data_IF_778026489143
#
_entry.id   IF_778026489143
#
_cell.length_a   1.000
_cell.length_b   1.000
_cell.length_c   1.000
_cell.angle_alpha   90.00
_cell.angle_beta   90.00
_cell.angle_gamma   90.00
#
_symmetry.space_group_name_H-M   'P 1'
#
loop_
_entity.id
_entity.type
_entity.pdbx_description
1 polymer ?
#
# COMPACT_ATOMS: atom_id res chain seq x y z
N UNK A 1 -5.83 -2.58 -26.02
CA UNK A 1 -6.32 -1.21 -26.52
C UNK A 1 -6.74 -0.57 -25.83
N UNK A 2 -6.86 0.82 -25.59
CA UNK A 2 -7.63 1.52 -24.88
C UNK A 2 -8.92 1.89 -25.53
N UNK A 3 -9.90 1.22 -24.68
CA UNK A 3 -11.27 1.65 -25.63
C UNK A 3 -11.42 3.20 -25.79
N UNK A 4 -11.30 4.42 -25.12
CA UNK A 4 -11.52 5.44 -25.07
C UNK A 4 -10.76 6.39 -25.79
N UNK A 5 -9.21 6.32 -26.13
CA UNK A 5 -8.43 6.95 -26.91
C UNK A 5 -8.43 7.83 -27.83
N UNK A 6 -9.39 7.82 -28.47
CA UNK A 6 -10.13 9.16 -28.98
C UNK A 6 -11.03 10.36 -28.61
N UNK A 7 -11.35 10.23 -26.96
CA UNK A 7 -12.19 10.63 -26.28
C UNK A 7 -10.84 11.44 -25.30
N UNK A 8 -9.52 10.39 -24.85
CA UNK A 8 -8.88 10.81 -23.85
C UNK A 8 -7.92 12.16 -24.88
N UNK A 9 -7.78 11.74 -25.88
CA UNK A 9 -7.07 12.68 -27.01
C UNK A 9 -7.66 13.95 -26.94
N UNK A 10 -8.63 14.03 -26.73
CA UNK A 10 -9.81 15.55 -26.77
C UNK A 10 -10.06 16.31 -25.50
N UNK A 11 -9.59 15.48 -24.82
CA UNK A 11 -9.93 15.13 -22.76
C UNK A 11 -8.85 16.45 -22.18
N UNK A 12 -7.48 15.75 -22.39
CA UNK A 12 -6.47 15.68 -22.01
C UNK A 12 -5.64 16.76 -22.79
N UNK A 13 -4.78 17.75 -22.68
CA UNK A 13 -4.07 18.55 -23.43
C UNK A 13 -2.65 17.64 -24.10
N UNK A 14 -1.95 17.36 -25.17
CA UNK A 14 -1.13 16.19 -25.47
C UNK A 14 0.21 16.55 -24.75
N UNK A 15 0.40 16.97 -24.37
CA UNK A 15 1.50 17.01 -23.06
C UNK A 15 0.86 16.07 -21.44
N UNK A 16 0.05 15.64 -21.54
CA UNK A 16 -0.44 14.83 -20.50
C UNK A 16 -0.92 13.42 -20.70
N UNK A 17 0.21 12.35 -20.19
CA UNK A 17 -0.37 10.87 -20.31
C UNK A 17 -1.33 10.03 -18.87
N UNK A 18 -2.20 9.25 -19.80
CA UNK A 18 -2.76 8.66 -18.63
C UNK A 18 -1.82 7.11 -17.68
N UNK A 19 -2.01 6.44 -17.18
CA UNK A 19 -1.24 5.54 -16.68
C UNK A 19 -2.08 4.88 -17.60
N UNK A 20 -1.69 3.86 -17.99
CA UNK A 20 -1.82 2.46 -18.94
C UNK A 20 -2.77 1.44 -18.03
N UNK A 21 -3.84 1.23 -19.00
CA UNK A 21 -4.83 0.49 -17.90
C UNK A 21 -5.95 1.67 -17.17
N UNK A 22 -6.01 2.95 -17.84
CA UNK A 22 -6.82 3.59 -17.34
C UNK A 22 -7.67 3.74 -18.51
N UNK A 23 -8.84 2.39 -18.38
CA UNK A 23 -9.65 2.20 -19.60
C UNK A 23 -11.18 1.95 -19.13
N UNK A 24 -11.76 2.60 -18.06
CA UNK A 24 -13.10 2.47 -17.30
C UNK A 24 -13.38 3.89 -17.23
N UNK A 25 -15.04 3.80 -17.24
CA UNK A 25 -15.77 5.28 -17.57
C UNK A 25 -15.38 6.25 -15.97
N UNK A 26 -15.15 5.33 -14.86
CA UNK A 26 -15.08 5.92 -13.42
C UNK A 26 -13.97 6.21 -13.44
N UNK A 27 -12.61 6.24 -13.91
CA UNK A 27 -11.23 5.97 -13.90
C UNK A 27 -11.09 7.13 -14.84
N UNK A 28 -11.98 7.54 -15.71
CA UNK A 28 -11.70 9.12 -16.50
C UNK A 28 -12.53 10.15 -15.74
N UNK A 29 -13.42 10.14 -15.37
CA UNK A 29 -14.11 10.85 -14.23
C UNK A 29 -13.56 11.59 -13.20
N UNK A 30 -12.21 10.45 -12.59
CA UNK A 30 -11.50 10.43 -11.35
C UNK A 30 -10.68 11.55 -12.00
N UNK A 31 -10.20 10.75 -13.32
CA UNK A 31 -8.85 11.64 -13.65
C UNK A 31 -9.55 13.04 -14.27
N UNK A 32 -10.31 13.53 -14.99
CA UNK A 32 -10.62 14.68 -15.28
C UNK A 32 -10.73 15.38 -14.27
N UNK A 33 -11.48 15.44 -13.26
CA UNK A 33 -11.46 15.94 -11.62
C UNK A 33 -10.51 15.90 -11.02
N UNK A 34 -9.55 15.41 -10.51
CA UNK A 34 -8.04 15.85 -10.57
C UNK A 34 -7.66 17.01 -11.63
N UNK A 35 -7.93 16.38 -12.37
CA UNK A 35 -7.21 17.55 -13.72
C UNK A 35 -7.69 18.95 -13.43
N UNK A 36 -9.02 18.92 -12.88
CA UNK A 36 -9.49 20.41 -12.60
C UNK A 36 -9.44 21.01 -11.58
N UNK A 37 -9.20 20.19 -10.48
CA UNK A 37 -9.23 20.51 -9.49
C UNK A 37 -7.69 20.68 -8.78
N UNK A 38 -6.88 20.26 -9.14
CA UNK A 38 -5.40 20.06 -8.91
C UNK A 38 -4.45 21.00 -10.01
N UNK A 39 -3.43 22.13 -9.41
CA UNK A 39 -2.66 22.80 -9.96
C UNK A 39 -1.75 21.52 -10.23
N UNK A 40 -0.84 21.91 -11.73
CA UNK A 40 0.20 21.20 -12.34
C UNK A 40 0.94 20.72 -11.00
N UNK A 41 2.29 21.64 -10.58
CA UNK A 41 2.56 20.88 -9.90
C UNK A 41 1.81 20.21 -8.25
N UNK A 42 0.37 19.95 -8.60
CA UNK A 42 -0.04 18.81 -7.66
C UNK A 42 -0.35 17.69 -8.30
N UNK A 43 -0.59 18.15 -9.76
CA UNK A 43 -0.99 16.98 -10.84
C UNK A 43 0.29 15.95 -10.44
N UNK A 44 1.70 16.63 -10.56
CA UNK A 44 2.74 15.95 -11.14
C UNK A 44 3.06 14.86 -9.59
N UNK A 45 2.56 15.68 -8.20
CA UNK A 45 3.04 15.34 -7.27
C UNK A 45 1.90 13.89 -6.61
N UNK A 46 1.02 14.10 -6.79
CA UNK A 46 -0.32 13.71 -6.08
C UNK A 46 -1.20 12.68 -6.90
N UNK A 47 -1.34 13.12 -8.25
CA UNK A 47 -2.55 12.37 -9.24
C UNK A 47 -2.49 11.24 -9.17
N UNK A 48 -3.28 10.66 -8.89
CA UNK A 48 -4.22 8.97 -9.32
C UNK A 48 -3.74 8.90 -10.47
N UNK A 49 -3.97 9.08 -11.96
CA UNK A 49 -4.16 8.12 -12.43
C UNK A 49 -3.70 9.42 -13.84
N UNK A 50 -2.75 10.05 -13.17
CA UNK A 50 -1.46 10.55 -14.72
C UNK A 50 -0.49 10.15 -14.90
N UNK A 51 0.25 9.43 -15.89
CA UNK A 51 1.79 9.41 -15.92
C UNK A 51 2.76 10.72 -16.34
N UNK A 52 2.32 11.13 -17.15
CA UNK A 52 3.19 12.61 -17.49
C UNK A 52 1.88 13.60 -17.39
N UNK A 53 3.04 14.41 -17.14
CA UNK A 53 2.40 15.90 -16.89
C UNK A 53 3.09 17.42 -17.13
N UNK A 54 3.14 17.65 -18.23
CA UNK A 54 4.27 18.40 -19.55
C UNK A 54 5.95 17.80 -19.43
N UNK A 55 5.18 16.47 -19.71
CA UNK A 55 6.81 15.72 -20.03
C UNK A 55 7.21 14.98 -18.36
N UNK A 56 6.73 15.38 -17.31
CA UNK A 56 7.20 14.93 -15.89
C UNK A 56 6.61 13.38 -16.20
N UNK A 57 6.89 12.66 -15.16
CA UNK A 57 6.59 11.55 -14.65
C UNK A 57 6.27 11.64 -13.22
N UNK A 58 4.73 11.85 -13.29
CA UNK A 58 4.06 11.84 -11.70
C UNK A 58 5.20 10.72 -10.82
N UNK A 59 5.20 11.31 -9.10
CA UNK A 59 5.52 10.70 -8.08
C UNK A 59 4.71 9.43 -7.87
N UNK A 60 3.20 9.87 -7.96
CA UNK A 60 2.61 8.15 -8.29
C UNK A 60 2.86 7.02 -8.91
N UNK A 61 2.78 7.41 -10.54
CA UNK A 61 3.40 6.27 -11.32
C UNK A 61 4.84 5.84 -10.78
N UNK A 62 5.58 7.01 -10.40
CA UNK A 62 7.09 5.77 -10.10
C UNK A 62 7.01 5.09 -8.91
N UNK A 63 6.09 5.45 -8.34
CA UNK A 63 5.67 4.52 -6.78
C UNK A 63 5.57 3.83 -7.27
N UNK A 64 4.51 3.25 -8.42
CA UNK A 64 3.71 2.17 -8.81
C UNK A 64 4.88 1.05 -9.85
N UNK A 65 5.42 1.73 -10.63
CA UNK A 65 6.52 1.30 -11.39
C UNK A 65 7.25 0.61 -10.64
N UNK A 66 7.78 1.28 -9.64
CA UNK A 66 9.15 0.95 -8.80
C UNK A 66 10.37 0.98 -9.51
N UNK A 67 10.34 1.85 -10.02
CA UNK A 67 11.24 2.51 -11.06
C UNK A 67 13.12 2.68 -10.19
N UNK A 68 12.75 2.53 -9.05
CA UNK A 68 13.91 2.47 -7.62
C UNK A 68 14.03 1.52 -6.89
N UNK A 69 13.97 0.53 -7.43
CA UNK A 69 14.22 -0.88 -6.67
C UNK A 69 15.18 -1.49 -7.56
N UNK A 70 16.57 -1.45 -6.94
CA UNK A 70 17.61 -1.74 -7.91
C UNK A 70 17.98 -3.34 -8.20
N UNK A 71 16.94 -4.06 -7.19
CA UNK A 71 17.31 -5.77 -7.08
C UNK A 71 15.84 -6.21 -6.51
N UNK A 72 15.10 -7.02 -6.73
CA UNK A 72 14.17 -7.90 -6.08
C UNK A 72 14.47 -9.24 -5.36
N UNK A 73 14.74 -9.19 -4.26
CA UNK A 73 15.71 -10.18 -3.29
C UNK A 73 15.37 -11.66 -3.98
N UNK A 74 16.56 -12.50 -3.99
CA UNK A 74 16.06 -13.83 -4.87
C UNK A 74 15.12 -15.06 -4.05
N UNK A 75 14.90 -14.56 -2.74
CA UNK A 75 13.94 -15.15 -1.74
C UNK A 75 12.62 -14.72 -1.85
N UNK A 76 12.53 -13.68 -2.56
CA UNK A 76 11.07 -12.88 -2.93
C UNK A 76 10.07 -13.60 -3.48
N UNK A 77 8.81 -14.18 -2.97
CA UNK A 77 7.61 -14.76 -3.63
C UNK A 77 7.73 -15.07 -4.67
N UNK A 78 6.73 -15.68 -5.80
CA UNK A 78 6.56 -15.76 -6.95
C UNK A 78 5.92 -14.41 -7.33
N UNK A 79 4.58 -14.65 -6.51
CA UNK A 79 3.95 -13.10 -6.32
C UNK A 79 4.29 -11.96 -6.77
N UNK A 80 5.43 -11.85 -5.68
CA UNK A 80 5.90 -10.59 -5.75
C UNK A 80 7.11 -10.46 -6.69
N UNK A 81 7.63 -11.77 -7.59
CA UNK A 81 8.57 -11.35 -8.65
C UNK A 81 7.36 -11.12 -9.66
N UNK A 82 6.41 -11.88 -10.23
CA UNK A 82 5.98 -11.46 -11.38
C UNK A 82 5.17 -10.16 -11.41
N UNK A 83 4.63 -9.73 -9.86
CA UNK A 83 4.16 -8.17 -9.80
C UNK A 83 5.21 -7.18 -10.32
N UNK A 84 6.73 -7.00 -10.14
CA UNK A 84 7.18 -6.69 -10.41
C UNK A 84 8.32 -6.97 -11.76
N UNK A 85 8.12 -7.94 -12.43
CA UNK A 85 8.51 -7.97 -13.29
C UNK A 85 7.83 -8.06 -15.06
N UNK A 86 6.39 -7.33 -14.52
CA UNK A 86 6.12 -7.53 -15.95
C UNK A 86 5.48 -5.90 -16.58
N UNK A 87 5.88 -5.20 -15.32
CA UNK A 87 6.39 -3.49 -15.37
C UNK A 87 4.23 -3.08 -15.69
N UNK A 88 3.56 -3.93 -15.25
CA UNK A 88 2.22 -3.60 -15.48
C UNK A 88 1.99 -2.75 -14.14
N UNK A 89 0.80 -1.16 -14.45
CA UNK A 89 0.66 -0.77 -13.26
C UNK A 89 0.28 -1.69 -12.35
N UNK A 90 0.39 -1.14 -11.09
CA UNK A 90 0.03 -2.30 -9.79
C UNK A 90 -0.62 -1.55 -8.62
N UNK A 91 -1.56 -2.32 -8.05
CA UNK A 91 -2.73 -1.82 -6.73
C UNK A 91 -1.97 -1.87 -5.71
N UNK A 92 -0.78 -2.82 -5.98
CA UNK A 92 -0.35 -3.36 -4.26
C UNK A 92 1.06 -2.51 -4.20
N UNK A 93 1.53 -1.72 -4.84
CA UNK A 93 2.22 -0.61 -4.60
C UNK A 93 2.28 0.10 -2.86
N UNK A 94 3.61 0.66 -2.58
CA UNK A 94 3.92 0.96 -1.19
C UNK A 94 3.50 -0.87 -0.24
N UNK A 95 2.46 -0.86 0.83
CA UNK A 95 2.56 -1.60 1.77
C UNK A 95 1.01 -1.95 1.50
N UNK A 96 0.34 -1.75 0.67
CA UNK A 96 -0.72 -2.47 0.13
C UNK A 96 -1.29 -3.73 0.06
N UNK A 97 0.30 -4.68 -0.20
CA UNK A 97 -0.21 -5.94 -0.61
C UNK A 97 0.95 -6.50 0.47
N UNK A 98 1.18 -5.69 1.67
CA UNK A 98 1.97 -6.29 3.20
C UNK A 98 0.83 -7.63 3.08
N UNK A 99 -0.36 -7.66 3.31
CA UNK A 99 -0.75 -8.71 3.85
C UNK A 99 -2.28 -9.11 2.67
N UNK A 100 -2.61 -10.37 2.17
CA UNK A 100 -4.10 -10.70 1.84
C UNK A 100 -5.21 -9.98 2.07
N UNK A 101 -6.14 -9.33 1.70
CA UNK A 101 -7.22 -8.94 2.02
C UNK A 101 -8.19 -8.70 1.07
N UNK A 102 -9.50 -9.24 1.43
CA UNK A 102 -10.38 -9.30 0.39
C UNK A 102 -11.12 -7.96 1.13
N UNK A 103 -12.22 -7.43 -0.63
CA UNK A 103 -12.84 -6.15 -0.35
C UNK A 103 -11.94 -4.81 0.40
N UNK A 104 -11.08 -4.90 -0.15
CA UNK A 104 -10.41 -3.70 0.05
C UNK A 104 -10.49 -2.78 -1.07
N UNK A 105 -10.80 -1.39 -0.91
CA UNK A 105 -10.90 -0.63 -1.85
C UNK A 105 -9.81 -0.86 -2.83
N UNK A 106 -10.09 -0.05 -3.79
CA UNK A 106 -8.38 0.07 -5.07
C UNK A 106 -8.06 1.38 -4.54
N UNK A 107 -6.61 1.42 -4.29
CA UNK A 107 -5.94 2.45 -3.64
C UNK A 107 -5.92 4.06 -4.73
N UNK A 108 -6.04 3.81 -5.83
CA UNK A 108 -5.93 4.88 -6.65
C UNK A 108 -7.16 5.84 -6.64
N UNK A 109 -8.29 5.08 -6.31
CA UNK A 109 -10.13 5.55 -6.00
C UNK A 109 -9.71 6.38 -5.01
N UNK A 110 -8.70 5.91 -3.99
CA UNK A 110 -8.82 6.63 -2.04
C UNK A 110 -7.82 7.78 -2.95
N UNK A 111 -7.17 7.86 -3.30
CA UNK A 111 -6.00 8.67 -3.66
C UNK A 111 -6.72 9.66 -4.78
N UNK A 112 -7.20 9.36 -5.80
CA UNK A 112 -8.28 10.71 -6.41
C UNK A 112 -8.83 11.22 -5.66
N UNK A 113 -10.06 10.31 -4.79
CA UNK A 113 -10.89 11.31 -3.81
C UNK A 113 -10.51 12.11 -2.59
N UNK A 114 -9.19 11.83 -2.51
CA UNK A 114 -8.47 12.89 -1.84
C UNK A 114 -8.02 13.92 -1.88
N UNK A 115 -7.68 14.10 -3.58
CA UNK A 115 -7.48 15.04 -4.31
C UNK A 115 -8.62 16.10 -4.58
N UNK A 116 -9.25 15.11 -5.47
CA UNK A 116 -10.26 16.26 -5.31
C UNK A 116 -11.76 17.25 -4.64
N UNK A 117 -11.28 15.85 -3.49
CA UNK A 117 -12.26 16.81 -1.77
C UNK A 117 -10.49 17.79 -1.50
N UNK A 118 -9.70 18.16 -2.18
CA UNK A 118 -8.89 19.02 -1.75
C UNK A 118 -8.39 18.48 -0.39
N UNK A 119 -8.35 17.38 0.03
CA UNK A 119 -7.49 17.39 1.13
C UNK A 119 -6.04 17.22 1.47
N UNK A 120 -5.48 17.78 2.02
CA UNK A 120 -4.13 18.29 2.02
C UNK A 120 -3.46 17.72 3.48
N UNK A 121 -1.80 18.33 3.34
CA UNK A 121 -1.73 18.06 5.11
C UNK A 121 -1.75 19.40 6.09
N UNK A 122 -2.11 19.09 7.14
CA UNK A 122 -3.13 19.80 8.19
C UNK A 122 -4.84 19.04 8.37
N UNK A 123 -4.93 18.30 7.40
CA UNK A 123 -6.05 17.97 7.60
C UNK A 123 -6.00 16.54 8.08
N UNK A 124 -7.25 16.01 8.96
CA UNK A 124 -7.86 14.88 9.05
C UNK A 124 -8.41 14.08 8.29
N UNK A 125 -8.33 12.63 8.20
CA UNK A 125 -9.72 11.76 7.29
C UNK A 125 -9.83 10.82 8.31
N UNK A 126 -11.06 10.43 8.55
CA UNK A 126 -11.60 9.60 9.30
C UNK A 126 -11.78 8.47 8.85
N UNK A 127 -11.66 7.30 8.59
CA UNK A 127 -12.01 5.98 7.86
C UNK A 127 -12.45 4.94 9.27
N UNK A 128 -13.85 5.04 9.15
CA UNK A 128 -14.57 4.37 10.22
C UNK A 128 -14.91 3.02 10.09
N UNK A 129 -14.17 1.92 8.83
CA UNK A 129 -14.54 0.88 8.81
C UNK A 129 -13.19 0.38 7.71
N UNK A 130 -12.20 0.91 8.49
CA UNK A 130 -11.11 0.68 7.74
C UNK A 130 -10.58 -0.36 6.93
N UNK A 131 -10.98 -1.35 7.64
CA UNK A 131 -10.79 -3.12 7.11
C UNK A 131 -9.02 -3.48 6.70
N UNK A 132 -8.87 -3.06 5.59
CA UNK A 132 -7.55 -3.41 5.25
C UNK A 132 -6.26 -1.50 5.37
N UNK A 133 -6.94 -0.98 5.98
CA UNK A 133 -6.47 0.66 6.26
C UNK A 133 -6.06 1.30 4.71
N UNK A 134 -6.52 0.93 3.23
CA UNK A 134 -6.15 1.64 2.35
C UNK A 134 -6.52 3.00 2.61
N UNK A 135 -7.14 3.80 3.53
CA UNK A 135 -7.71 5.21 3.39
C UNK A 135 -6.22 5.38 4.29
N UNK A 136 -5.89 5.12 5.20
CA UNK A 136 -4.60 5.67 5.70
C UNK A 136 -3.38 5.55 4.92
N UNK A 137 -2.95 4.15 4.44
CA UNK A 137 -1.86 4.40 3.53
C UNK A 137 -1.95 5.66 2.41
N UNK A 138 -2.93 5.52 2.14
CA UNK A 138 -3.17 6.46 0.94
C UNK A 138 -2.77 7.95 1.27
N UNK A 139 -3.70 8.27 2.78
CA UNK A 139 -3.34 9.62 2.79
C UNK A 139 -2.01 9.50 3.35
N UNK A 140 -1.31 8.80 4.27
CA UNK A 140 0.30 8.60 5.05
C UNK A 140 0.94 8.84 3.42
N UNK A 141 0.82 8.78 2.66
CA UNK A 141 1.59 8.91 1.24
C UNK A 141 1.38 10.40 0.96
N UNK A 142 -0.02 10.75 1.05
CA UNK A 142 0.41 12.32 1.14
C UNK A 142 0.55 13.49 2.39
N UNK A 143 1.09 12.75 2.97
CA UNK A 143 1.24 13.88 4.30
C UNK A 143 0.32 14.18 4.88
N UNK A 144 -1.01 13.34 4.58
CA UNK A 144 -2.27 13.67 5.64
C UNK A 144 -2.94 12.54 6.59
N UNK A 145 -2.84 13.42 8.11
CA UNK A 145 -3.26 12.58 9.36
C UNK A 145 -4.72 11.57 9.19
N UNK A 146 -4.72 10.71 9.43
CA UNK A 146 -5.85 9.80 9.31
C UNK A 146 -6.08 9.19 11.15
N UNK A 147 -7.51 9.13 11.14
CA UNK A 147 -8.10 7.90 12.14
C UNK A 147 -8.38 6.90 11.84
N UNK A 148 -8.24 5.64 11.73
CA UNK A 148 -9.28 4.31 11.48
C UNK A 148 -9.62 3.73 12.42
N UNK A 149 -11.09 3.65 12.43
CA UNK A 149 -11.59 2.41 12.79
C UNK A 149 -11.75 1.09 12.57
N UNK A 150 -11.80 0.13 12.98
CA UNK A 150 -12.58 -1.40 12.63
C UNK A 150 -13.32 -1.97 13.76
N UNK A 151 -14.10 -2.73 13.48
CA UNK A 151 -14.25 -3.67 15.04
C UNK A 151 -13.22 -4.85 15.07
N UNK A 152 -12.60 -5.30 14.41
CA UNK A 152 -11.82 -6.09 14.35
C UNK A 152 -10.36 -5.69 14.51
N UNK A 153 -9.98 -6.23 15.73
CA UNK A 153 -8.58 -5.68 16.36
C UNK A 153 -7.15 -6.63 15.31
N UNK A 154 -7.82 -7.13 14.64
CA UNK A 154 -6.74 -7.41 13.65
C UNK A 154 -6.67 -6.83 12.29
N UNK A 155 -7.97 -5.93 12.15
CA UNK A 155 -7.28 -4.77 11.30
C UNK A 155 -6.84 -3.58 11.59
N UNK A 156 -7.03 -3.29 13.24
CA UNK A 156 -6.31 -2.48 13.62
C UNK A 156 -4.50 -2.55 13.43
N UNK A 157 -3.99 -4.29 14.09
CA UNK A 157 -2.83 -4.42 13.40
C UNK A 157 -2.26 -4.09 12.19
N UNK A 158 -3.11 -4.59 11.23
CA UNK A 158 -2.66 -4.43 9.96
C UNK A 158 -3.10 -2.95 9.32
N UNK A 159 -3.50 -2.31 9.92
CA UNK A 159 -3.41 -0.52 9.83
C UNK A 159 -2.18 -0.09 10.47
N UNK A 160 -2.16 -0.26 11.34
CA UNK A 160 -0.67 0.11 12.36
C UNK A 160 0.64 -0.54 11.27
N UNK A 161 0.68 -1.47 10.82
CA UNK A 161 1.95 -2.27 10.60
C UNK A 161 2.12 -1.83 8.84
N UNK A 162 0.97 -1.68 8.10
CA UNK A 162 1.26 -1.07 6.90
C UNK A 162 1.42 0.65 7.04
N UNK A 163 0.98 1.58 7.67
CA UNK A 163 1.33 2.60 7.82
C UNK A 163 3.01 2.69 8.89
N UNK A 164 2.79 1.77 9.66
CA UNK A 164 4.27 1.88 10.34
C UNK A 164 5.86 1.35 9.16
N UNK A 165 5.18 0.62 8.33
CA UNK A 165 6.21 0.10 7.14
C UNK A 165 6.24 1.02 6.09
N UNK A 166 5.90 2.18 6.15
CA UNK A 166 6.07 3.43 4.85
C UNK A 166 7.44 3.92 5.64
N UNK A 167 7.81 4.00 6.79
CA UNK A 167 9.17 4.89 7.39
C UNK A 167 10.05 3.56 8.20
N UNK A 168 9.75 2.01 8.16
CA UNK A 168 10.90 1.32 8.31
C UNK A 168 11.70 1.06 8.02
N UNK A 169 13.06 1.50 9.30
CA UNK A 169 14.57 1.74 8.83
C UNK A 169 15.14 -0.29 8.46
N UNK A 170 15.13 0.07 6.90
CA UNK A 170 15.69 -1.37 6.41
C UNK A 170 16.76 -2.03 7.33
N UNK A 171 17.66 -1.58 7.97
CA UNK A 171 18.70 -1.99 8.69
C UNK A 171 18.67 -2.98 10.05
N UNK A 172 17.52 -2.20 10.54
CA UNK A 172 17.19 -2.87 12.03
C UNK A 172 16.07 -3.57 11.29
N UNK A 173 15.23 -3.98 10.69
CA UNK A 173 14.16 -4.90 9.98
C UNK A 173 15.49 -6.11 9.58
N UNK A 174 16.22 -6.00 8.85
CA UNK A 174 17.62 -7.10 8.81
C UNK A 174 17.55 -7.87 10.05
N UNK A 175 18.34 -7.14 10.87
CA UNK A 175 19.40 -7.46 12.45
C UNK A 175 17.57 -8.39 12.93
N UNK A 176 16.44 -7.91 12.80
CA UNK A 176 15.05 -8.65 13.63
C UNK A 176 15.23 -9.63 13.06
N UNK A 177 15.19 -9.68 11.80
CA UNK A 177 15.35 -11.40 10.75
C UNK A 177 16.20 -12.36 10.71
N UNK A 178 17.47 -11.91 11.22
CA UNK A 178 18.59 -12.62 11.81
C UNK A 178 18.15 -13.87 12.96
N UNK A 179 17.43 -13.06 13.66
CA UNK A 179 17.05 -14.10 14.84
C UNK A 179 15.41 -14.24 14.41
N UNK A 180 15.40 -14.55 13.53
CA UNK A 180 14.21 -14.92 13.10
C UNK A 180 13.28 -16.29 13.51
N UNK A 181 14.13 -17.35 14.35
CA UNK A 181 13.98 -18.85 14.50
C UNK A 181 13.85 -18.27 16.09
N UNK A 182 14.25 -17.66 16.61
CA UNK A 182 14.03 -17.82 18.27
C UNK A 182 12.90 -17.24 18.55
N UNK A 183 12.48 -15.75 17.70
CA UNK A 183 11.09 -15.05 17.37
C UNK A 183 10.25 -15.77 17.12
N UNK A 184 10.30 -16.54 16.06
CA UNK A 184 8.89 -17.40 15.81
C UNK A 184 8.77 -18.65 17.08
N UNK A 185 10.15 -19.14 17.67
CA UNK A 185 9.04 -19.81 18.81
C UNK A 185 9.08 -18.71 19.97
N UNK A 186 9.30 -17.73 20.00
CA UNK A 186 8.14 -16.28 21.10
C UNK A 186 6.82 -16.66 20.74
N UNK A 187 6.53 -16.22 19.49
CA UNK A 187 5.61 -15.63 19.32
C UNK A 187 4.37 -17.14 18.96
N UNK A 188 5.24 -18.31 18.71
CA UNK A 188 4.40 -19.76 18.69
C UNK A 188 3.94 -19.31 20.52
N UNK A 189 4.84 -19.24 21.31
CA UNK A 189 4.52 -19.09 22.40
C UNK A 189 3.26 -18.13 23.51
N UNK A 190 3.45 -16.78 22.88
CA UNK A 190 2.62 -15.86 22.85
C UNK A 190 0.94 -15.96 22.46
N UNK A 191 -0.05 -15.29 23.10
CA UNK A 191 -1.52 -15.73 22.90
C UNK A 191 -1.78 -14.13 22.07
N UNK A 192 -1.88 -14.36 21.13
CA UNK A 192 -2.49 -13.50 19.97
C UNK A 192 -2.98 -12.61 20.47
N UNK A 193 -4.30 -12.73 21.14
CA UNK A 193 -5.62 -12.49 21.67
C UNK A 193 -4.92 -11.30 22.93
N UNK A 194 -4.39 -12.09 23.74
CA UNK A 194 -3.64 -11.23 25.06
C UNK A 194 -2.80 -10.11 24.42
N UNK A 195 -1.91 -9.89 23.52
CA UNK A 195 -1.40 -8.95 22.83
C UNK A 195 -2.26 -8.03 22.58
N UNK A 196 -3.26 -7.91 22.13
CA UNK A 196 -4.39 -6.82 21.73
C UNK A 196 -4.60 -6.18 22.95
N UNK A 197 -5.12 -7.00 24.00
CA UNK A 197 -5.06 -6.07 25.64
C UNK A 197 -4.14 -5.34 25.77
N UNK A 198 -3.28 -6.06 25.91
CA UNK A 198 -2.29 -5.60 27.20
C UNK A 198 -0.91 -4.55 26.32
N UNK A 199 -1.10 -4.21 24.94
CA UNK A 199 0.48 -3.95 24.66
C UNK A 199 0.30 -2.47 25.14
N UNK A 200 1.29 -1.86 25.34
CA UNK A 200 1.37 -0.45 25.50
C UNK A 200 2.04 0.25 24.20
N UNK A 201 2.06 1.73 24.12
CA UNK A 201 2.83 2.59 22.87
C UNK A 201 4.25 2.53 23.23
N UNK A 202 5.17 2.10 21.95
CA UNK A 202 6.94 2.08 22.30
C UNK A 202 7.04 1.88 20.98
N UNK A 203 8.23 2.66 20.68
CA UNK A 203 8.85 2.63 19.47
C UNK A 203 9.06 1.12 18.80
N UNK A 204 9.38 0.34 19.99
CA UNK A 204 9.51 -1.20 19.26
C UNK A 204 8.46 -1.95 19.07
N UNK A 205 7.36 -1.18 19.43
CA UNK A 205 5.88 -1.98 18.77
C UNK A 205 5.84 -1.97 17.47
N UNK A 206 6.51 -1.14 16.91
CA UNK A 206 5.85 -1.34 15.23
C UNK A 206 6.31 -2.39 14.97
N UNK A 207 7.59 -2.58 14.79
CA UNK A 207 8.58 -3.83 14.51
C UNK A 207 8.02 -5.15 15.18
N UNK A 208 7.85 -4.90 16.28
CA UNK A 208 7.20 -6.40 16.99
C UNK A 208 5.70 -6.76 15.92
N UNK A 209 5.05 -5.82 16.07
CA UNK A 209 3.88 -5.83 15.18
C UNK A 209 3.69 -6.08 13.70
N UNK A 210 4.69 -5.76 13.01
CA UNK A 210 5.38 -5.93 11.90
C UNK A 210 5.78 -7.56 11.81
N UNK A 211 6.37 -7.95 12.57
CA UNK A 211 6.73 -9.40 12.37
C UNK A 211 6.01 -10.06 12.78
N UNK A 212 4.80 -9.62 13.57
CA UNK A 212 3.24 -10.59 14.21
C UNK A 212 2.42 -10.62 13.21
N UNK A 213 2.28 -9.45 12.45
CA UNK A 213 1.60 -9.71 10.85
C UNK A 213 2.36 -10.58 9.75
N UNK A 214 3.22 -10.74 9.66
CA UNK A 214 4.12 -11.66 8.67
C UNK A 214 4.26 -13.25 9.33
N UNK A 215 4.13 -13.40 11.08
CA UNK A 215 3.62 -14.52 11.51
C UNK A 215 2.35 -15.18 11.25
N UNK A 216 1.39 -14.22 11.25
CA UNK A 216 -0.23 -14.51 10.56
C UNK A 216 -0.58 -14.83 9.54
N UNK A 217 0.53 -14.27 8.40
CA UNK A 217 -0.13 -14.64 7.33
C UNK A 217 0.69 -15.94 7.14
N UNK A 218 1.87 -15.94 7.20
CA UNK A 218 2.86 -17.45 7.55
C UNK A 218 1.94 -18.86 7.63
N UNK A 219 1.35 -18.22 8.71
CA UNK A 219 -0.09 -19.23 9.63
C UNK A 219 -1.06 -19.73 8.68
N UNK A 220 -1.82 -18.38 7.79
CA UNK A 220 -2.99 -18.49 7.27
C UNK A 220 -2.76 -19.61 6.22
N UNK A 221 -1.15 -19.06 5.85
CA UNK A 221 -0.88 -20.18 4.01
C UNK A 221 -0.43 -21.71 4.67
N UNK A 222 0.31 -21.88 6.09
CA UNK A 222 0.48 -23.09 6.17
C UNK A 222 -1.07 -23.75 6.56
N UNK A 223 -1.96 -23.02 7.23
CA UNK A 223 -3.42 -23.85 7.31
C UNK A 223 -3.74 -24.24 5.86
N UNK A 224 -3.56 -23.93 4.82
CA UNK A 224 -4.11 -23.94 3.43
C UNK A 224 -3.08 -25.04 2.47
N UNK A 225 -2.16 -25.02 2.75
CA UNK A 225 -0.74 -25.99 1.59
C UNK A 225 -0.16 -26.68 2.66
N UNK A 226 0.90 -27.41 2.18
CA UNK A 226 1.65 -28.86 3.08
C UNK A 226 2.37 -28.08 2.88
N UNK A 227 2.92 -26.67 3.13
CA UNK A 227 3.93 -26.06 3.61
C UNK A 227 4.14 -26.02 5.43
N UNK A 228 5.28 -26.02 6.13
CA UNK A 228 5.32 -25.95 7.66
C UNK A 228 5.25 -24.34 7.74
N UNK A 229 5.26 -23.89 8.51
CA UNK A 229 5.64 -22.25 9.06
C UNK A 229 6.73 -22.10 9.74
N UNK A 230 7.84 -23.03 10.15
CA UNK A 230 9.16 -22.64 9.91
C UNK A 230 9.72 -22.56 9.09
N UNK A 231 9.17 -23.31 7.75
CA UNK A 231 9.94 -22.85 6.51
C UNK A 231 9.00 -21.70 5.69
N UNK A 232 7.90 -21.42 6.19
CA UNK A 232 7.06 -19.75 5.47
C UNK A 232 7.89 -18.46 6.35
N UNK A 233 8.07 -18.65 7.21
CA UNK A 233 7.65 -17.30 8.12
C UNK A 233 9.46 -17.18 7.94
N UNK A 234 10.68 -17.60 7.82
CA UNK A 234 11.54 -16.82 7.52
C UNK A 234 11.87 -16.05 5.92
N UNK A 235 10.84 -16.30 5.47
CA UNK A 235 11.22 -16.04 3.60
C UNK A 235 10.52 -14.65 3.68
#
# INVERSE_FOLDING_TARGET
MQKHKPLIEKLFAKNYQLIDGTDEVFELDLALWEYEVLSKEELINRSAYLKLVDGVETIHFKTCNLQNLEEIHKNSSFRTKIFFLDGKYSTGYATHSLFPYRGKFHPQLIRALLNILEIKPGNIVLDPMAGSATVSVEANLLGIDSISVDLSPFCGLMGRVKTFALDLDFNTLQSIIKDSKELLEKLKKERVPDYFLTTKEDKKRGYYETVLLAYLDAMGFASRSSSSIDKLFPR
#
